data_IF_447346191752
#
_entry.id   IF_447346191752
#
_cell.length_a   1.000
_cell.length_b   1.000
_cell.length_c   1.000
_cell.angle_alpha   90.00
_cell.angle_beta   90.00
_cell.angle_gamma   90.00
#
_symmetry.space_group_name_H-M   'P 1'
#
loop_
_entity.id
_entity.type
_entity.pdbx_description
1 polymer ?
#
# COMPACT_ATOMS: atom_id res chain seq x y z
N UNK A 1 1.62 -2.93 -17.00
CA UNK A 1 1.77 -2.37 -15.60
C UNK A 1 1.08 -1.21 -15.01
N UNK A 2 0.82 -1.72 -13.90
CA UNK A 2 -0.14 -0.81 -12.70
C UNK A 2 1.49 0.44 -12.08
N UNK A 3 1.08 0.89 -11.44
CA UNK A 3 1.54 1.64 -10.47
C UNK A 3 0.75 2.46 -9.72
N UNK A 4 0.84 2.89 -8.69
CA UNK A 4 0.36 4.02 -7.48
C UNK A 4 1.12 5.00 -7.48
N UNK A 5 0.15 6.18 -7.38
CA UNK A 5 0.48 7.58 -7.30
C UNK A 5 0.02 7.97 -5.71
N UNK A 6 0.50 8.41 -4.80
CA UNK A 6 0.03 9.10 -3.97
C UNK A 6 -0.16 10.83 -4.13
N UNK A 7 -1.18 11.06 -3.56
CA UNK A 7 -1.56 12.43 -4.03
C UNK A 7 -1.97 13.24 -3.22
N UNK A 8 -1.13 14.41 -2.78
CA UNK A 8 -1.33 15.02 -1.42
C UNK A 8 -2.63 16.31 -1.80
N UNK A 9 -3.26 16.86 -0.91
CA UNK A 9 -4.18 18.16 -0.86
C UNK A 9 -3.64 19.32 -1.69
N UNK A 10 -4.56 19.91 -2.22
CA UNK A 10 -4.46 21.30 -2.62
C UNK A 10 -3.87 22.17 -1.74
N UNK A 11 -3.93 22.24 -0.68
CA UNK A 11 -3.64 22.61 0.31
C UNK A 11 -2.28 22.56 0.60
N UNK A 12 -1.18 21.83 0.04
CA UNK A 12 0.11 21.14 0.54
C UNK A 12 1.27 22.35 0.81
N UNK A 13 0.56 22.99 -0.46
CA UNK A 13 1.96 24.25 -0.29
C UNK A 13 2.14 25.16 0.63
N UNK A 14 0.58 25.36 1.73
CA UNK A 14 0.46 26.20 2.93
C UNK A 14 0.94 25.79 3.58
N UNK A 15 1.70 24.39 4.34
CA UNK A 15 1.51 24.26 5.27
C UNK A 15 1.98 22.91 5.70
N UNK A 16 3.49 22.99 4.79
CA UNK A 16 4.78 21.89 4.72
C UNK A 16 5.23 21.27 6.04
N UNK A 17 4.85 22.37 7.65
CA UNK A 17 5.34 21.21 8.67
C UNK A 17 3.80 20.32 9.29
N UNK A 18 2.70 20.60 8.73
CA UNK A 18 1.75 19.62 8.84
C UNK A 18 1.58 17.96 7.75
N UNK A 19 2.58 18.80 6.82
CA UNK A 19 2.71 17.73 5.73
C UNK A 19 3.54 16.42 6.04
N UNK A 20 4.77 16.88 6.72
CA UNK A 20 6.07 15.97 7.44
C UNK A 20 4.87 15.11 8.22
N UNK A 21 3.86 15.03 8.72
CA UNK A 21 2.84 14.82 10.13
C UNK A 21 2.05 14.41 9.25
N UNK A 22 1.43 14.08 8.21
CA UNK A 22 0.64 13.48 7.45
C UNK A 22 1.08 12.55 6.36
N UNK A 23 2.20 12.10 5.97
CA UNK A 23 2.53 10.80 5.06
C UNK A 23 3.93 10.65 5.45
N UNK A 24 3.69 9.46 5.91
CA UNK A 24 5.31 8.76 6.03
C UNK A 24 5.28 7.31 4.99
N UNK A 25 6.00 7.62 4.14
CA UNK A 25 6.71 6.59 3.20
C UNK A 25 7.83 6.46 3.31
N UNK A 26 7.68 4.67 3.79
CA UNK A 26 9.15 3.81 4.33
C UNK A 26 9.32 2.58 2.53
N UNK A 27 10.48 2.51 2.48
CA UNK A 27 10.47 1.37 1.72
C UNK A 27 11.43 0.09 2.38
N UNK A 28 10.53 -0.96 2.34
CA UNK A 28 11.62 -2.13 3.44
C UNK A 28 11.59 -2.67 2.14
N UNK A 29 13.36 -2.88 2.89
CA UNK A 29 13.69 -3.93 1.97
C UNK A 29 14.29 -5.41 2.59
N UNK A 30 13.81 -6.06 1.82
CA UNK A 30 14.53 -7.74 1.89
C UNK A 30 15.64 -8.23 2.01
N UNK A 31 16.75 -8.20 2.19
CA UNK A 31 18.07 -8.42 1.88
C UNK A 31 18.34 -9.28 0.16
N UNK A 32 18.26 -10.33 -0.06
CA UNK A 32 18.29 -10.80 -1.09
C UNK A 32 17.30 -10.60 -2.05
N UNK A 33 16.63 -9.88 -2.02
CA UNK A 33 15.24 -9.36 -2.90
C UNK A 33 15.94 -7.95 -3.73
N UNK A 34 15.87 -7.99 -5.03
CA UNK A 34 16.04 -6.84 -5.12
C UNK A 34 14.87 -5.69 -5.78
N UNK A 35 14.03 -6.48 -4.66
CA UNK A 35 12.39 -5.62 -4.71
C UNK A 35 12.24 -5.25 -3.12
N UNK A 36 11.60 -4.22 -2.87
CA UNK A 36 11.28 -3.59 -1.86
C UNK A 36 9.92 -3.23 -1.46
N UNK A 37 9.12 -3.54 -0.44
CA UNK A 37 7.77 -3.28 -0.21
C UNK A 37 7.66 -1.53 0.13
N UNK A 38 6.55 -0.77 0.57
CA UNK A 38 6.14 -0.11 0.38
C UNK A 38 5.70 0.01 1.85
N UNK A 39 6.02 0.93 2.63
CA UNK A 39 5.08 0.97 3.90
C UNK A 39 4.47 2.50 4.21
N UNK A 40 3.36 2.92 3.83
CA UNK A 40 2.68 3.95 3.91
C UNK A 40 1.86 4.73 5.20
N UNK A 41 1.63 5.40 5.93
CA UNK A 41 1.07 5.59 7.32
C UNK A 41 0.21 7.17 7.23
N UNK A 42 -0.51 7.59 7.36
CA UNK A 42 -1.32 8.91 7.10
C UNK A 42 -2.53 8.30 8.63
N UNK A 43 -2.02 9.55 9.69
CA UNK A 43 -3.23 9.91 10.55
C UNK A 43 -3.98 8.54 11.42
N UNK A 44 -2.87 7.71 11.39
CA UNK A 44 -3.10 6.48 12.28
C UNK A 44 -3.50 5.88 11.16
N UNK A 45 -3.65 5.56 10.05
CA UNK A 45 -3.89 4.02 9.26
C UNK A 45 -3.06 4.25 8.22
N UNK A 46 -2.53 2.77 7.84
CA UNK A 46 -1.64 2.16 7.25
C UNK A 46 -1.94 1.75 5.56
N UNK A 47 -0.77 1.49 4.99
CA UNK A 47 -0.81 0.91 3.83
C UNK A 47 -0.16 0.30 3.25
N UNK A 48 0.24 -0.96 2.77
CA UNK A 48 1.96 -1.90 2.19
C UNK A 48 1.22 -1.94 0.90
N UNK A 49 2.17 -2.18 -0.05
CA UNK A 49 2.29 -2.14 -1.34
C UNK A 49 3.05 -3.05 -1.21
N UNK A 50 2.82 -4.01 -2.27
CA UNK A 50 3.94 -5.49 -2.49
C UNK A 50 4.45 -5.93 -1.14
N UNK A 51 3.85 -6.86 -0.75
CA UNK A 51 4.44 -6.99 0.83
C UNK A 51 4.76 -8.61 0.14
N UNK A 52 6.08 -8.64 0.83
CA UNK A 52 6.44 -9.91 0.78
C UNK A 52 6.00 -10.39 1.68
N UNK A 53 6.40 -12.41 2.01
CA UNK A 53 5.76 -13.43 2.14
C UNK A 53 5.82 -13.44 3.67
N UNK A 54 7.13 -12.36 4.37
CA UNK A 54 7.43 -12.59 5.51
C UNK A 54 6.41 -11.20 6.47
N UNK A 55 5.70 -11.54 6.49
CA UNK A 55 4.73 -9.98 7.26
C UNK A 55 5.05 -9.29 8.12
N UNK A 56 5.36 -10.24 8.91
CA UNK A 56 5.67 -9.62 10.64
C UNK A 56 6.29 -8.38 11.11
N UNK A 57 7.00 -7.56 9.64
CA UNK A 57 7.77 -6.65 9.85
C UNK A 57 7.02 -5.41 9.48
N UNK A 58 6.14 -5.58 8.43
CA UNK A 58 4.81 -4.64 8.61
C UNK A 58 3.57 -4.47 9.59
N UNK A 59 3.48 -5.91 9.92
CA UNK A 59 2.88 -5.64 11.05
C UNK A 59 3.59 -5.01 12.28
N UNK A 60 4.64 -4.94 13.07
CA UNK A 60 5.16 -4.82 13.78
C UNK A 60 5.32 -2.77 13.51
N UNK A 61 5.52 -2.21 12.21
CA UNK A 61 5.98 -1.03 12.06
C UNK A 61 4.79 -0.32 12.29
N UNK A 62 3.54 -0.92 11.62
CA UNK A 62 2.09 -0.34 11.96
C UNK A 62 1.83 -0.25 13.67
N UNK A 63 2.47 -1.25 14.14
CA UNK A 63 1.97 -1.43 15.82
C UNK A 63 2.71 -0.05 16.11
N UNK A 64 4.01 0.14 16.32
CA UNK A 64 4.83 1.37 16.46
C UNK A 64 4.61 2.66 16.06
N UNK A 65 3.86 2.66 14.86
CA UNK A 65 3.20 4.51 14.65
C UNK A 65 1.61 4.25 15.42
N UNK A 66 1.37 3.19 16.09
CA UNK A 66 0.36 3.52 16.43
C UNK A 66 -0.87 2.87 15.41
N UNK A 67 -0.73 2.52 13.83
CA UNK A 67 -1.49 2.78 12.96
C UNK A 67 -1.92 1.44 12.75
N UNK A 68 -3.15 1.31 11.93
CA UNK A 68 -3.97 -0.25 11.34
C UNK A 68 -3.64 -0.06 10.01
N UNK A 69 -3.59 -1.05 9.74
CA UNK A 69 -2.93 -1.30 8.14
C UNK A 69 -4.98 -1.81 7.25
N UNK A 70 -4.71 -0.62 6.89
CA UNK A 70 -6.63 -0.44 6.08
C UNK A 70 -6.19 -1.56 4.52
N UNK A 71 -5.68 -0.86 3.71
CA UNK A 71 -5.46 -1.41 2.26
C UNK A 71 -4.05 -2.07 2.33
N UNK A 72 -3.82 -2.88 1.25
CA UNK A 72 -2.60 -3.79 0.62
C UNK A 72 -2.72 -3.67 -0.68
N UNK A 73 -1.86 -3.01 -1.40
CA UNK A 73 -1.84 -2.87 -3.05
C UNK A 73 -0.80 -3.87 -3.45
N UNK A 74 -1.87 -4.42 -4.43
CA UNK A 74 -0.76 -5.52 -4.97
C UNK A 74 -0.69 -4.26 -6.82
N UNK A 75 0.61 -4.03 -7.34
CA UNK A 75 0.84 -3.63 -8.35
C UNK A 75 1.12 -4.39 -9.62
N UNK A 76 1.56 -5.51 -9.59
CA UNK A 76 0.88 -6.73 -10.46
C UNK A 76 1.37 -7.73 -9.52
N UNK A 77 0.84 -8.82 -10.89
CA UNK A 77 1.74 -9.98 -10.00
C UNK A 77 2.93 -10.75 -10.74
N UNK A 78 3.27 -11.28 -9.04
CA UNK A 78 4.66 -11.73 -8.96
C UNK A 78 4.77 -12.74 -9.47
N UNK A 79 6.15 -13.24 -10.49
CA UNK A 79 6.14 -14.27 -10.95
C UNK A 79 7.34 -14.98 -9.94
N UNK A 80 8.35 -14.07 -9.21
CA UNK A 80 9.73 -14.81 -8.91
C UNK A 80 9.47 -14.47 -7.43
N UNK A 81 8.79 -14.51 -6.59
CA UNK A 81 8.42 -14.01 -5.13
C UNK A 81 6.57 -14.44 -4.90
N UNK A 82 6.76 -15.55 -3.65
CA UNK A 82 5.69 -15.76 -3.05
C UNK A 82 4.89 -14.28 -2.65
N UNK A 83 3.94 -13.59 -2.83
CA UNK A 83 3.46 -11.86 -2.03
C UNK A 83 2.77 -12.91 -0.56
N UNK A 84 2.68 -12.23 0.41
CA UNK A 84 2.44 -12.15 1.62
C UNK A 84 1.06 -11.37 1.46
N UNK A 85 0.72 -11.04 0.60
CA UNK A 85 -1.02 -10.43 0.78
C UNK A 85 -1.77 -10.79 1.71
N UNK A 86 -2.36 -12.00 1.08
CA UNK A 86 -3.19 -13.03 1.77
C UNK A 86 -3.18 -13.19 3.17
N UNK A 87 -2.00 -13.33 3.66
CA UNK A 87 -1.44 -13.66 5.28
C UNK A 87 -1.55 -12.32 5.80
N UNK A 88 -1.12 -11.87 4.93
CA UNK A 88 -1.07 -10.31 6.16
C UNK A 88 -3.04 -9.20 5.94
N UNK A 89 -3.30 -9.73 5.14
CA UNK A 89 -4.90 -9.55 4.83
C UNK A 89 -5.85 -10.30 6.05
N UNK A 90 -5.51 -11.56 6.40
CA UNK A 90 -5.76 -12.55 7.60
C UNK A 90 -5.55 -11.79 8.87
N UNK A 91 -4.21 -11.51 9.14
CA UNK A 91 -4.15 -11.25 10.29
C UNK A 91 -3.73 -10.11 10.43
N UNK A 92 -4.66 -8.77 10.00
CA UNK A 92 -5.13 -7.71 9.82
C UNK A 92 -5.99 -7.03 9.68
N UNK A 93 -6.78 -7.86 8.91
CA UNK A 93 -8.32 -7.73 8.52
C UNK A 93 -8.32 -6.40 7.43
N UNK A 94 -6.97 -6.19 6.67
CA UNK A 94 -6.83 -5.06 5.18
C UNK A 94 -7.49 -5.54 4.36
N UNK A 95 -8.11 -4.49 3.25
CA UNK A 95 -8.62 -4.92 2.03
C UNK A 95 -7.59 -5.14 0.94
N UNK A 96 -7.61 -6.19 0.18
CA UNK A 96 -6.29 -6.49 -0.62
C UNK A 96 -7.03 -5.42 -1.75
N UNK A 97 -6.22 -4.79 -2.19
CA UNK A 97 -6.98 -4.10 -3.85
C UNK A 97 -5.44 -4.38 -5.00
N UNK A 98 -5.93 -4.86 -6.15
CA UNK A 98 -5.15 -4.67 -6.76
C UNK A 98 -5.20 -3.87 -7.99
N UNK A 99 -4.23 -3.45 -8.75
CA UNK A 99 -3.81 -2.78 -9.91
C UNK A 99 -5.00 -3.42 -10.90
N UNK A 100 -5.24 -2.53 -12.04
CA UNK A 100 -5.92 -3.13 -13.08
C UNK A 100 -5.70 -4.20 -13.89
N UNK A 101 -6.47 -5.04 -13.90
CA UNK A 101 -6.19 -6.33 -14.58
C UNK A 101 -7.80 -7.22 -14.86
N UNK A 102 -7.64 -7.81 -16.01
CA UNK A 102 -8.78 -8.56 -16.77
C UNK A 102 -8.38 -9.89 -15.83
N UNK A 103 -7.66 -10.15 -15.46
CA UNK A 103 -7.61 -11.85 -14.38
C UNK A 103 -8.41 -12.03 -13.44
N UNK A 104 -8.91 -12.90 -13.61
CA UNK A 104 -10.05 -13.44 -12.05
C UNK A 104 -8.86 -13.25 -11.17
N UNK A 105 -9.31 -13.35 -10.22
CA UNK A 105 -8.47 -13.56 -8.67
C UNK A 105 -9.05 -14.40 -8.09
N UNK A 106 -8.22 -15.47 -7.62
CA UNK A 106 -8.63 -16.48 -6.85
C UNK A 106 -9.06 -16.49 -5.56
N UNK A 107 -9.13 -15.17 -4.76
CA UNK A 107 -9.76 -14.64 -3.46
C UNK A 107 -10.34 -13.36 -3.73
N UNK A 108 -10.76 -12.66 -2.71
CA UNK A 108 -11.22 -12.07 -2.13
C UNK A 108 -10.56 -10.24 -2.22
N UNK A 109 -10.50 -9.72 -3.18
CA UNK A 109 -9.54 -8.83 -3.49
C UNK A 109 -10.76 -7.67 -4.56
N UNK A 110 -10.56 -6.23 -4.43
CA UNK A 110 -11.05 -5.27 -4.86
C UNK A 110 -9.66 -5.63 -6.10
N UNK A 111 -10.14 -4.94 -7.12
CA UNK A 111 -9.60 -4.76 -8.81
C UNK A 111 -9.97 -3.32 -9.30
N UNK A 112 -8.70 -2.36 -8.69
CA UNK A 112 -9.00 -1.04 -8.92
C UNK A 112 -8.57 -0.76 -10.85
N UNK A 113 -9.92 0.51 -10.58
CA UNK A 113 -9.97 0.99 -12.26
C UNK A 113 -8.98 2.22 -12.30
N UNK A 114 -8.53 2.94 -13.99
CA UNK A 114 -7.40 3.49 -13.53
C UNK A 114 -7.94 5.06 -13.33
N UNK A 115 -7.59 5.71 -12.74
CA UNK A 115 -7.57 6.86 -11.98
C UNK A 115 -8.63 6.74 -10.40
N UNK A 116 -8.96 5.60 -10.41
CA UNK A 116 -9.39 5.34 -9.13
C UNK A 116 -8.63 6.06 -7.44
N UNK A 117 -9.32 6.15 -6.54
CA UNK A 117 -8.70 7.20 -5.40
C UNK A 117 -9.04 6.25 -4.34
N UNK A 118 -7.73 6.00 -3.05
CA UNK A 118 -8.31 5.28 -1.59
C UNK A 118 -7.94 6.37 -1.15
N UNK A 119 -8.38 6.28 0.02
CA UNK A 119 -8.53 7.63 1.55
C UNK A 119 -7.53 6.93 2.13
N UNK A 120 -6.00 7.46 2.75
CA UNK A 120 -5.59 6.91 3.54
C UNK A 120 -5.38 8.03 4.88
N UNK A 121 -6.16 7.67 5.92
CA UNK A 121 -5.30 9.02 6.75
C UNK A 121 -6.44 10.10 6.12
N UNK A 122 -5.60 11.33 5.57
CA UNK A 122 -5.72 12.21 5.60
C UNK A 122 -5.04 12.88 3.99
N UNK A 123 -4.70 11.84 3.21
CA UNK A 123 -4.23 11.40 2.28
C UNK A 123 -4.59 10.61 1.68
N UNK A 124 -4.43 10.50 -0.08
CA UNK A 124 -5.23 10.20 -1.11
C UNK A 124 -3.90 9.06 -1.97
N UNK A 125 -4.13 7.73 -2.04
CA UNK A 125 -3.21 7.25 -2.83
C UNK A 125 -4.59 7.04 -4.21
N UNK A 126 -3.69 7.30 -5.54
CA UNK A 126 -4.62 7.13 -6.97
C UNK A 126 -3.94 6.14 -7.29
N UNK A 127 -4.34 5.20 -8.25
CA UNK A 127 -4.11 4.33 -9.32
C UNK A 127 -3.91 5.09 -10.67
N UNK A 128 -3.06 4.54 -10.81
CA UNK A 128 -2.46 4.76 -12.62
C UNK A 128 -2.52 3.51 -12.98
N UNK A 129 -2.92 2.91 -14.47
CA UNK A 129 -2.85 1.99 -15.13
C UNK A 129 -1.54 2.29 -16.13
N UNK A 130 -0.72 1.94 -15.99
CA UNK A 130 0.29 1.72 -16.77
C UNK A 130 0.40 0.71 -17.97
N UNK A 131 -0.09 -0.10 -18.81
CA UNK A 131 0.43 -1.28 -19.52
C UNK A 131 1.35 -1.41 -20.24
#
# INVERSE_FOLDING_TARGET
MSYWKIDFPSSFMLSLIELKSTMKIEQIYTGCLAQGAYYLESNGEAAIIDPLREVQPYIDKAEQDGAKIKYIFETHFHADFVSGHMDLAKKTDASIVFGPTEMELGFDATVAQDNQEFILGKSKIKVLHTP
#
